data_IF_684225973446
#
_entry.id   IF_684225973446
#
_cell.length_a   1.000
_cell.length_b   1.000
_cell.length_c   1.000
_cell.angle_alpha   90.00
_cell.angle_beta   90.00
_cell.angle_gamma   90.00
#
_symmetry.space_group_name_H-M   'P 1'
#
loop_
_entity.id
_entity.type
_entity.pdbx_description
1 polymer ?
#
# COMPACT_ATOMS: atom_id res chain seq x y z
N UNK A 1 17.93 -36.50 3.82
CA UNK A 1 18.45 -35.10 4.51
C UNK A 1 17.18 -33.87 5.15
N UNK A 2 16.20 -34.93 5.77
CA UNK A 2 14.96 -34.03 6.00
C UNK A 2 15.17 -33.82 7.46
N UNK A 3 15.11 -32.50 7.10
CA UNK A 3 15.45 -31.93 8.94
C UNK A 3 15.15 -30.68 9.21
N UNK A 4 14.59 -29.85 8.69
CA UNK A 4 14.39 -28.61 9.10
C UNK A 4 12.63 -27.72 9.35
N UNK A 5 11.82 -28.89 8.24
CA UNK A 5 10.89 -28.25 7.91
C UNK A 5 9.33 -28.71 9.32
N UNK A 6 9.87 -29.47 10.13
CA UNK A 6 8.71 -30.02 11.40
C UNK A 6 8.43 -28.69 12.66
N UNK A 7 9.53 -28.03 12.35
CA UNK A 7 9.82 -27.17 13.84
C UNK A 7 8.72 -26.13 13.81
N UNK A 8 7.76 -25.83 13.04
CA UNK A 8 6.85 -25.04 12.45
C UNK A 8 5.00 -25.62 12.07
N UNK A 9 4.83 -26.19 13.32
CA UNK A 9 3.66 -26.73 13.25
C UNK A 9 2.95 -25.95 13.65
N UNK A 10 1.46 -26.06 13.61
CA UNK A 10 0.19 -25.39 14.50
C UNK A 10 -0.06 -23.96 13.57
N UNK A 11 0.16 -24.27 12.09
CA UNK A 11 0.14 -22.54 11.19
C UNK A 11 -1.65 -22.52 11.63
N UNK A 12 -2.93 -23.14 11.73
CA UNK A 12 -3.71 -23.03 11.88
C UNK A 12 -4.29 -22.31 13.05
N UNK A 13 -3.65 -22.20 14.01
CA UNK A 13 -3.66 -21.77 15.14
C UNK A 13 -2.49 -20.81 14.81
N UNK A 14 -1.86 -20.31 14.14
CA UNK A 14 -1.26 -19.34 14.09
C UNK A 14 -2.08 -18.45 13.27
N UNK A 15 -3.07 -18.89 12.19
CA UNK A 15 -3.50 -17.93 11.44
C UNK A 15 -4.87 -17.21 12.31
N UNK A 16 -5.41 -18.26 13.39
CA UNK A 16 -6.16 -17.58 14.03
C UNK A 16 -5.77 -16.56 14.96
N UNK A 17 -4.53 -16.75 15.40
CA UNK A 17 -3.78 -15.58 16.75
C UNK A 17 -3.55 -14.47 15.74
N UNK A 18 -3.36 -14.63 14.66
CA UNK A 18 -2.53 -13.33 13.93
C UNK A 18 -4.17 -12.86 13.87
N UNK A 19 -5.21 -13.27 13.38
CA UNK A 19 -6.69 -12.54 13.23
C UNK A 19 -6.98 -11.63 13.95
N UNK A 20 -6.83 -12.30 15.18
CA UNK A 20 -7.31 -11.85 16.51
C UNK A 20 -6.47 -10.26 16.75
N UNK A 21 -5.05 -10.56 16.26
CA UNK A 21 -4.42 -9.56 16.63
C UNK A 21 -4.26 -8.45 15.62
N UNK A 22 -4.54 -8.48 14.03
CA UNK A 22 -4.24 -7.42 13.20
C UNK A 22 -5.59 -7.80 12.44
N UNK A 23 -6.63 -8.14 12.40
CA UNK A 23 -7.40 -8.42 11.67
C UNK A 23 -7.71 -8.89 10.38
N UNK A 24 -6.63 -8.85 10.09
CA UNK A 24 -6.01 -9.88 8.54
C UNK A 24 -6.03 -10.94 8.30
N UNK A 25 -6.70 -11.59 7.81
CA UNK A 25 -7.51 -13.22 7.89
C UNK A 25 -6.40 -13.51 6.91
N UNK A 26 -5.65 -14.33 6.86
CA UNK A 26 -4.55 -15.24 6.09
C UNK A 26 -5.11 -16.41 5.26
N UNK A 27 -6.48 -16.87 5.34
CA UNK A 27 -7.10 -17.75 4.75
C UNK A 27 -7.20 -17.17 3.04
N UNK A 28 -7.29 -15.45 3.08
CA UNK A 28 -7.58 -15.17 1.86
C UNK A 28 -5.98 -14.82 1.25
N UNK A 29 -5.32 -15.64 1.38
CA UNK A 29 -3.65 -15.33 0.78
C UNK A 29 -3.83 -16.98 0.09
N UNK A 30 -2.48 -16.88 -0.51
CA UNK A 30 -1.79 -18.42 -1.07
C UNK A 30 -1.27 -18.73 -0.59
N UNK A 31 -1.77 -20.13 0.75
CA UNK A 31 -1.39 -20.70 1.66
C UNK A 31 -0.01 -20.57 1.79
N UNK A 32 0.81 -21.65 0.73
CA UNK A 32 1.81 -22.26 0.37
C UNK A 32 2.70 -21.21 0.44
N UNK A 33 2.32 -19.57 -0.27
CA UNK A 33 3.49 -18.61 -0.64
C UNK A 33 3.65 -17.72 0.89
N UNK A 34 2.33 -18.15 1.22
CA UNK A 34 2.67 -16.92 2.87
C UNK A 34 2.83 -17.52 3.64
N UNK A 35 2.88 -19.16 3.69
CA UNK A 35 3.46 -19.81 5.06
C UNK A 35 5.08 -19.51 5.14
N UNK A 36 5.67 -20.07 3.44
CA UNK A 36 6.91 -19.62 3.46
C UNK A 36 7.73 -18.12 3.58
N UNK A 37 6.93 -17.49 3.87
CA UNK A 37 7.39 -15.85 3.73
C UNK A 37 7.25 -16.08 5.34
N UNK A 38 6.05 -16.27 5.90
CA UNK A 38 6.20 -15.90 7.66
C UNK A 38 7.03 -16.91 8.01
N UNK A 39 7.57 -18.09 7.84
CA UNK A 39 8.35 -19.03 8.70
C UNK A 39 10.31 -18.46 7.97
N UNK A 40 9.79 -17.75 6.87
CA UNK A 40 11.25 -16.86 6.83
C UNK A 40 11.28 -15.86 7.91
N UNK A 41 10.56 -15.69 8.22
CA UNK A 41 10.08 -14.33 9.17
C UNK A 41 10.48 -14.32 10.69
N UNK A 42 9.58 -16.03 10.85
CA UNK A 42 9.99 -16.08 12.42
C UNK A 42 11.56 -16.73 12.68
N UNK A 43 11.88 -17.60 11.67
CA UNK A 43 13.25 -18.12 11.77
C UNK A 43 14.44 -16.94 12.30
N UNK A 44 13.94 -15.70 10.79
CA UNK A 44 15.05 -14.85 11.06
C UNK A 44 14.58 -14.27 12.48
N UNK A 45 13.75 -13.92 13.44
CA UNK A 45 13.40 -13.52 14.46
C UNK A 45 13.63 -14.46 15.47
N UNK A 46 14.72 -15.20 15.26
CA UNK A 46 15.19 -16.22 16.28
C UNK A 46 13.96 -17.24 17.11
N UNK A 47 12.38 -17.00 16.54
CA UNK A 47 11.86 -17.78 17.31
C UNK A 47 11.77 -19.53 16.75
N UNK A 48 11.63 -20.45 17.30
CA UNK A 48 11.72 -21.98 17.11
C UNK A 48 9.85 -22.57 16.71
N UNK A 49 9.14 -21.68 17.27
CA UNK A 49 7.48 -22.07 16.88
C UNK A 49 6.90 -20.99 16.57
N UNK A 50 5.28 -21.22 16.22
CA UNK A 50 4.88 -20.01 15.76
C UNK A 50 4.37 -19.53 17.28
N UNK A 51 4.19 -20.49 18.33
CA UNK A 51 3.55 -19.98 19.23
C UNK A 51 5.06 -18.55 20.39
N UNK A 52 5.86 -19.12 20.08
CA UNK A 52 7.19 -18.31 20.25
C UNK A 52 7.22 -16.93 19.60
N UNK A 53 6.95 -17.12 17.92
CA UNK A 53 7.02 -15.63 17.54
C UNK A 53 5.55 -14.95 18.07
N UNK A 54 4.43 -15.53 17.99
CA UNK A 54 3.15 -15.16 18.51
C UNK A 54 3.53 -14.17 20.21
N UNK A 55 4.30 -14.85 20.96
CA UNK A 55 4.59 -14.35 21.88
C UNK A 55 5.65 -12.91 22.07
N UNK A 56 6.54 -13.10 20.85
CA UNK A 56 7.45 -11.92 21.02
C UNK A 56 6.77 -10.76 20.32
N UNK A 57 6.09 -11.13 19.42
CA UNK A 57 4.92 -9.92 18.52
C UNK A 57 4.47 -9.28 19.33
N UNK A 58 3.73 -9.90 20.27
CA UNK A 58 2.88 -9.53 21.62
C UNK A 58 3.48 -8.44 22.27
N UNK A 59 4.99 -9.08 23.08
CA UNK A 59 5.31 -7.96 23.83
C UNK A 59 6.61 -7.08 23.23
N UNK A 60 6.62 -6.85 21.65
CA UNK A 60 7.40 -6.15 21.12
C UNK A 60 6.11 -5.02 20.07
N UNK A 61 6.04 -3.41 20.52
CA UNK A 61 5.35 -3.46 19.39
C UNK A 61 6.05 -3.02 18.14
N UNK A 62 7.44 -3.12 18.05
CA UNK A 62 7.65 -2.33 16.58
C UNK A 62 8.06 -3.78 16.07
N UNK A 63 8.15 -5.06 16.58
CA UNK A 63 8.34 -6.41 16.23
C UNK A 63 6.89 -6.54 15.38
N UNK A 64 5.88 -6.29 16.39
CA UNK A 64 4.74 -6.64 15.42
C UNK A 64 4.15 -5.78 14.47
N UNK A 65 4.37 -3.98 14.01
CA UNK A 65 4.47 -3.29 13.30
C UNK A 65 5.32 -3.64 12.19
N UNK A 66 6.52 -4.28 12.50
CA UNK A 66 7.29 -4.62 11.16
C UNK A 66 6.85 -6.64 10.49
N UNK A 67 5.86 -7.11 11.40
CA UNK A 67 5.27 -8.07 10.79
C UNK A 67 3.66 -7.53 10.12
N UNK A 68 3.54 -7.17 10.56
CA UNK A 68 2.14 -6.27 10.24
C UNK A 68 2.20 -5.56 8.61
N UNK A 69 3.16 -5.01 8.34
CA UNK A 69 4.10 -4.60 7.18
C UNK A 69 4.69 -5.74 6.43
N UNK A 70 4.94 -6.79 6.60
CA UNK A 70 5.35 -7.73 5.93
C UNK A 70 4.21 -8.70 5.71
N UNK A 71 2.99 -8.81 6.24
CA UNK A 71 2.09 -9.37 5.60
C UNK A 71 1.50 -8.31 4.56
N UNK A 72 1.20 -7.76 4.43
CA UNK A 72 0.63 -6.43 3.51
C UNK A 72 1.20 -6.60 2.38
N UNK A 73 2.65 -6.56 2.27
CA UNK A 73 3.41 -7.20 1.30
C UNK A 73 3.14 -5.33 0.43
N UNK A 74 3.47 -4.14 0.96
CA UNK A 74 3.63 -2.77 0.85
C UNK A 74 4.30 -2.65 -0.82
N UNK A 75 4.09 -3.15 -1.58
CA UNK A 75 5.04 -2.64 -3.03
C UNK A 75 3.92 -1.76 -3.57
N UNK A 76 4.40 -0.63 -3.70
CA UNK A 76 3.77 0.61 -4.17
C UNK A 76 4.97 1.37 -5.11
N UNK A 77 4.32 1.99 -6.18
CA UNK A 77 5.28 2.97 -6.82
C UNK A 77 4.62 3.58 -7.76
N UNK A 78 4.98 4.96 -7.98
CA UNK A 78 3.94 6.48 -8.61
C UNK A 78 4.21 5.73 -10.69
N UNK A 79 3.45 5.67 -11.16
CA UNK A 79 2.74 5.20 -12.59
C UNK A 79 3.53 3.55 -12.87
N UNK A 80 2.94 2.97 -12.04
CA UNK A 80 3.06 1.33 -12.05
C UNK A 80 2.18 0.74 -12.97
N UNK A 81 3.57 0.30 -13.90
CA UNK A 81 2.57 -0.67 -15.21
C UNK A 81 2.46 0.84 -16.36
N UNK A 82 3.52 1.35 -16.36
CA UNK A 82 3.16 3.23 -17.40
C UNK A 82 2.36 2.98 -19.05
N UNK A 83 2.61 1.45 -19.08
CA UNK A 83 2.01 1.11 -20.52
C UNK A 83 0.30 1.52 -19.97
N UNK A 84 -0.54 1.28 -19.13
CA UNK A 84 -1.69 1.21 -18.87
C UNK A 84 -1.99 2.67 -18.44
N UNK A 85 -0.86 3.59 -17.59
CA UNK A 85 -1.11 4.85 -17.59
C UNK A 85 -0.92 5.21 -18.88
N UNK A 86 -0.34 5.51 -19.99
CA UNK A 86 -0.50 5.81 -21.37
C UNK A 86 -1.88 5.72 -21.64
N UNK A 87 -2.77 3.97 -21.55
CA UNK A 87 -4.37 3.78 -22.05
C UNK A 87 -5.20 4.87 -21.27
N UNK A 88 -4.64 5.00 -19.79
CA UNK A 88 -5.54 5.77 -19.20
C UNK A 88 -5.40 7.24 -19.59
N UNK A 89 -4.24 7.94 -19.65
CA UNK A 89 -4.35 9.30 -20.36
C UNK A 89 -5.24 9.38 -21.59
N UNK A 90 -5.10 8.25 -22.60
CA UNK A 90 -5.28 8.30 -24.09
C UNK A 90 -6.95 8.20 -24.00
N UNK A 91 -7.06 7.48 -23.34
CA UNK A 91 -8.29 6.53 -23.63
C UNK A 91 -9.62 6.98 -22.58
N UNK A 92 -9.24 6.36 -21.24
CA UNK A 92 -10.15 6.06 -20.04
C UNK A 92 -10.39 7.71 -19.44
N UNK A 93 -9.83 8.00 -19.04
CA UNK A 93 -9.79 9.57 -18.39
C UNK A 93 -10.44 10.54 -19.31
N UNK A 94 -10.38 10.73 -20.91
CA UNK A 94 -11.11 11.99 -21.63
C UNK A 94 -12.65 11.15 -21.96
N UNK A 95 -12.70 9.60 -21.90
CA UNK A 95 -14.01 9.18 -21.74
C UNK A 95 -14.90 9.16 -20.43
N UNK A 96 -14.32 9.18 -19.26
CA UNK A 96 -14.62 9.65 -18.28
C UNK A 96 -15.35 11.11 -18.14
N UNK A 97 -14.44 12.16 -19.05
CA UNK A 97 -14.73 13.35 -18.83
C UNK A 97 -15.80 13.68 -19.85
N UNK A 98 -15.74 13.35 -20.55
CA UNK A 98 -16.88 13.00 -21.50
C UNK A 98 -18.65 12.85 -21.04
N UNK A 99 -18.63 11.88 -19.96
CA UNK A 99 -19.48 11.30 -19.78
C UNK A 99 -20.05 11.98 -18.15
N UNK A 100 -18.69 13.20 -17.79
CA UNK A 100 -19.32 13.72 -16.54
C UNK A 100 -18.30 14.67 -16.43
N UNK A 101 -19.40 15.90 -16.31
CA UNK A 101 -19.17 17.03 -16.14
C UNK A 101 -18.59 18.11 -14.73
N UNK A 102 -19.22 17.46 -14.22
CA UNK A 102 -19.12 17.77 -12.86
C UNK A 102 -17.97 17.23 -11.94
N UNK A 103 -18.03 17.36 -10.80
CA UNK A 103 -16.56 16.59 -9.61
C UNK A 103 -16.30 15.09 -10.11
N UNK A 104 -14.88 14.47 -10.39
CA UNK A 104 -14.47 13.38 -10.62
C UNK A 104 -14.56 12.80 -9.02
N UNK A 105 -14.92 11.49 -8.84
CA UNK A 105 -14.69 10.88 -7.74
C UNK A 105 -14.43 9.48 -8.32
N UNK A 106 -13.23 9.08 -7.49
CA UNK A 106 -12.23 7.96 -7.28
C UNK A 106 -12.02 7.65 -5.93
N UNK A 107 -12.62 6.03 -6.44
CA UNK A 107 -11.35 5.08 -4.97
C UNK A 107 -10.84 4.17 -5.83
N UNK A 108 -9.43 4.42 -4.79
CA UNK A 108 -8.38 3.86 -4.88
C UNK A 108 -8.22 2.87 -4.00
N UNK A 109 -8.67 1.47 -4.02
CA UNK A 109 -8.70 0.58 -2.91
C UNK A 109 -7.18 0.05 -2.37
N UNK A 110 -7.07 -0.66 -1.52
CA UNK A 110 -5.88 -0.87 -1.12
C UNK A 110 -4.37 0.14 -1.91
N UNK A 111 -4.84 1.44 -1.59
CA UNK A 111 -3.63 2.42 -1.88
C UNK A 111 -2.34 2.43 -1.05
N UNK A 112 -1.99 1.63 -0.42
CA UNK A 112 -0.90 1.52 0.24
C UNK A 112 0.03 2.76 0.44
N UNK A 113 1.08 3.15 0.12
CA UNK A 113 2.03 4.38 0.25
C UNK A 113 1.33 5.52 -0.35
N UNK A 114 0.25 5.90 -1.06
CA UNK A 114 -0.35 6.62 -1.14
C UNK A 114 0.09 6.93 -3.16
N UNK A 115 1.00 5.86 -3.39
CA UNK A 115 1.79 6.10 -4.83
C UNK A 115 0.31 6.28 -5.66
N UNK A 116 -0.46 5.50 -5.96
CA UNK A 116 -1.74 5.14 -6.98
C UNK A 116 -2.72 6.31 -6.61
N UNK A 117 -3.19 6.68 -5.67
CA UNK A 117 -3.75 7.99 -5.71
C UNK A 117 -3.56 9.46 -6.02
N UNK A 118 -2.24 9.25 -5.90
CA UNK A 118 -1.35 10.70 -6.37
C UNK A 118 -1.39 10.45 -7.66
N UNK A 119 -0.84 9.35 -8.32
CA UNK A 119 -0.70 9.29 -9.66
C UNK A 119 -1.72 9.86 -10.03
N UNK A 120 -3.35 8.95 -9.66
CA UNK A 120 -4.41 9.48 -10.54
C UNK A 120 -4.92 10.56 -10.20
N UNK A 121 -4.62 11.49 -9.12
CA UNK A 121 -4.67 12.89 -9.29
C UNK A 121 -3.84 13.93 -10.15
N UNK A 122 -2.51 13.26 -10.27
CA UNK A 122 -1.44 14.08 -11.68
C UNK A 122 -2.38 13.48 -12.70
N UNK A 123 -2.42 12.58 -13.10
CA UNK A 123 -3.09 12.39 -14.44
C UNK A 123 -4.40 13.33 -15.00
N UNK A 124 -5.20 13.30 -13.54
CA UNK A 124 -6.66 13.54 -14.13
C UNK A 124 -6.18 15.03 -13.87
N UNK A 125 -5.31 15.48 -13.68
CA UNK A 125 -5.00 17.29 -13.81
C UNK A 125 -4.35 18.11 -14.54
N UNK A 126 -4.49 17.02 -15.62
CA UNK A 126 -3.20 17.62 -17.12
C UNK A 126 -5.01 17.38 -18.01
N UNK A 127 -5.95 17.37 -17.31
CA UNK A 127 -7.58 17.57 -18.28
C UNK A 127 -8.83 18.30 -17.68
N UNK A 128 -8.48 18.58 -15.93
CA UNK A 128 -9.38 19.12 -15.44
C UNK A 128 -8.99 19.97 -13.72
N UNK A 129 -9.60 21.23 -13.46
CA UNK A 129 -8.95 21.60 -12.13
C UNK A 129 -8.65 20.77 -11.17
N UNK A 130 -7.65 20.79 -10.29
CA UNK A 130 -7.60 19.73 -9.20
C UNK A 130 -8.63 19.87 -8.27
N UNK A 131 -9.45 21.00 -8.19
CA UNK A 131 -10.70 21.36 -7.21
C UNK A 131 -11.79 20.06 -7.76
N UNK A 132 -11.55 19.90 -8.85
CA UNK A 132 -12.72 18.46 -9.39
C UNK A 132 -12.51 17.79 -9.04
N UNK A 133 -11.35 17.21 -8.52
CA UNK A 133 -10.81 15.44 -8.74
C UNK A 133 -10.48 15.31 -6.65
N UNK A 134 -11.50 14.53 -6.48
CA UNK A 134 -11.98 13.36 -5.53
C UNK A 134 -11.65 12.22 -5.17
N UNK A 135 -10.52 12.05 -4.67
CA UNK A 135 -10.44 10.39 -4.78
C UNK A 135 -10.43 10.20 -2.91
N UNK A 136 -11.15 8.67 -2.54
CA UNK A 136 -10.60 8.32 -2.01
C UNK A 136 -9.98 7.24 -1.67
N UNK A 137 -8.82 6.89 -0.85
CA UNK A 137 -7.76 6.33 -0.94
C UNK A 137 -7.93 5.37 0.07
N UNK A 138 -8.14 4.27 -0.25
CA UNK A 138 -8.74 3.40 1.57
C UNK A 138 -7.22 2.06 1.87
N UNK A 139 -6.74 1.46 3.10
CA UNK A 139 -5.57 0.80 3.24
C UNK A 139 -6.30 -0.37 4.44
N UNK A 140 -5.78 -1.34 4.54
CA UNK A 140 -5.85 -2.13 5.98
C UNK A 140 -4.89 -1.68 6.82
N UNK A 141 -3.53 -1.14 6.01
CA UNK A 141 -2.67 -0.77 6.70
C UNK A 141 -2.56 0.90 7.37
N UNK A 142 -2.67 1.01 8.66
CA UNK A 142 -2.44 2.90 8.85
C UNK A 142 -1.05 3.15 9.04
N UNK A 143 -0.29 2.19 8.73
CA UNK A 143 1.14 2.82 8.75
C UNK A 143 1.46 3.57 7.45
N UNK A 144 0.69 2.45 6.12
CA UNK A 144 1.00 2.93 4.72
C UNK A 144 0.45 4.36 4.71
N UNK A 145 -0.60 4.72 5.06
CA UNK A 145 -1.68 5.55 5.20
C UNK A 145 -1.47 6.76 5.98
N UNK A 146 -0.40 6.29 6.79
CA UNK A 146 0.61 7.31 7.76
C UNK A 146 1.93 8.09 6.74
N UNK A 147 2.19 7.63 6.12
CA UNK A 147 3.11 7.17 5.23
C UNK A 147 2.84 8.16 3.72
N UNK A 148 1.71 8.01 3.15
CA UNK A 148 0.63 8.40 2.20
C UNK A 148 -0.09 9.94 2.79
N UNK A 149 0.05 10.11 3.87
CA UNK A 149 -0.51 11.01 4.39
C UNK A 149 0.64 12.12 4.37
N UNK A 150 2.40 11.83 4.86
CA UNK A 150 3.26 12.56 5.38
C UNK A 150 3.74 13.02 3.50
N UNK A 151 3.53 12.20 2.75
CA UNK A 151 3.82 12.28 1.06
C UNK A 151 5.13 12.52 1.00
N UNK A 152 6.06 11.97 1.63
CA UNK A 152 7.82 11.95 1.78
C UNK A 152 8.17 10.63 1.01
N UNK A 153 8.82 10.99 -0.78
CA UNK A 153 9.10 9.74 -1.08
C UNK A 153 10.61 9.58 -1.72
N UNK A 154 11.65 7.83 -1.89
CA UNK A 154 12.28 8.65 -2.49
C UNK A 154 12.54 8.24 -3.79
N UNK A 155 13.45 8.49 -4.49
CA UNK A 155 13.61 8.71 -5.56
C UNK A 155 13.20 7.26 -6.71
N UNK A 156 13.32 6.22 -5.87
CA UNK A 156 13.04 4.91 -6.68
C UNK A 156 11.35 5.51 -6.54
N UNK A 157 10.06 5.46 -5.62
CA UNK A 157 9.34 5.39 -5.55
C UNK A 157 8.50 6.38 -6.91
N UNK A 158 9.69 7.26 -6.89
CA UNK A 158 8.42 8.12 -7.84
C UNK A 158 9.34 8.30 -9.62
N UNK A 159 10.79 7.11 -9.84
CA UNK A 159 10.95 7.19 -10.87
C UNK A 159 10.07 7.16 -11.91
N UNK A 160 8.55 6.31 -12.11
CA UNK A 160 7.82 6.10 -13.19
C UNK A 160 7.05 7.27 -13.36
N UNK A 161 7.33 8.49 -12.55
CA UNK A 161 6.60 9.71 -12.86
C UNK A 161 6.83 10.32 -13.73
N UNK A 162 5.95 11.22 -14.74
CA UNK A 162 6.72 12.02 -15.83
C UNK A 162 7.51 12.86 -15.40
N UNK A 163 8.28 13.21 -16.57
CA UNK A 163 9.18 14.76 -15.99
C UNK A 163 8.22 16.10 -15.88
N UNK A 164 7.52 16.36 -16.61
CA UNK A 164 6.73 17.49 -16.22
C UNK A 164 5.79 17.20 -14.74
N UNK A 165 5.18 16.19 -14.44
CA UNK A 165 4.81 16.01 -13.46
C UNK A 165 5.59 16.06 -12.39
N UNK A 166 6.61 15.30 -12.28
CA UNK A 166 7.66 15.28 -11.35
C UNK A 166 8.55 16.98 -11.23
N UNK A 167 8.51 17.68 -12.19
CA UNK A 167 9.14 18.88 -11.71
C UNK A 167 7.83 19.86 -11.34
N UNK A 168 6.57 19.60 -11.62
CA UNK A 168 5.11 20.59 -11.08
C UNK A 168 4.80 20.29 -9.46
N UNK A 169 5.24 18.99 -9.39
CA UNK A 169 4.61 18.24 -7.84
C UNK A 169 5.03 18.26 -7.28
N UNK A 170 6.24 17.53 -6.90
CA UNK A 170 7.40 17.63 -6.34
C UNK A 170 8.29 18.30 -6.18
N UNK A 171 9.22 18.34 -4.62
CA UNK A 171 10.14 19.47 -4.35
C UNK A 171 11.20 18.58 -3.70
N UNK A 172 12.19 18.87 -3.91
CA UNK A 172 13.44 17.84 -3.62
C UNK A 172 13.67 18.36 -2.22
N UNK A 173 13.59 17.39 -1.12
CA UNK A 173 13.95 17.63 0.57
C UNK A 173 15.11 16.96 1.08
N UNK A 174 16.15 16.86 0.66
CA UNK A 174 17.62 15.81 1.18
C UNK A 174 17.52 15.07 -0.03
N UNK A 175 17.69 13.81 0.12
CA UNK A 175 17.59 12.37 -0.56
C UNK A 175 16.18 12.23 -1.13
N UNK A 176 15.08 12.59 -0.69
CA UNK A 176 13.35 12.67 -0.31
C UNK A 176 13.12 13.48 -1.76
N UNK A 177 11.87 13.20 -1.79
CA UNK A 177 11.01 14.39 -2.27
C UNK A 177 9.66 14.64 -1.99
N UNK A 178 9.13 15.39 -1.38
CA UNK A 178 8.22 16.07 -1.21
C UNK A 178 6.74 16.18 -2.16
N UNK A 179 5.70 15.30 -2.09
CA UNK A 179 4.81 16.13 -2.90
C UNK A 179 3.74 16.91 -2.36
N UNK A 180 3.60 17.94 -3.75
CA UNK A 180 2.78 19.55 -3.26
C UNK A 180 1.27 19.44 -2.39
N UNK A 181 1.27 20.22 -1.79
CA UNK A 181 0.03 20.16 -0.91
C UNK A 181 -0.86 20.14 -1.77
N UNK A 182 -1.19 20.68 -2.75
CA UNK A 182 -2.19 20.94 -3.89
C UNK A 182 -2.71 19.44 -4.01
N UNK A 183 -2.27 18.52 -4.67
CA UNK A 183 -2.06 17.33 -5.06
C UNK A 183 -2.50 16.14 -3.65
N UNK A 184 -2.23 16.29 -2.52
CA UNK A 184 -2.77 15.87 -1.21
C UNK A 184 -3.66 16.26 -0.85
N UNK A 185 -4.45 17.75 -1.06
CA UNK A 185 -5.82 18.25 -1.13
C UNK A 185 -7.11 17.40 -1.94
N UNK A 186 -6.45 16.49 -3.52
CA UNK A 186 -7.58 15.80 -3.99
C UNK A 186 -7.67 14.31 -3.20
N UNK A 187 -7.01 13.92 -2.04
CA UNK A 187 -6.78 12.56 -1.73
C UNK A 187 -7.48 12.69 -0.44
N UNK A 188 -8.40 11.90 0.17
CA UNK A 188 -9.10 11.52 1.51
C UNK A 188 -8.40 10.69 1.93
N UNK A 189 -7.54 9.91 2.62
CA UNK A 189 -7.24 8.42 3.03
C UNK A 189 -8.26 7.78 3.99
N UNK A 190 -8.78 6.73 4.36
CA UNK A 190 -9.38 6.24 5.03
C UNK A 190 -8.81 5.00 5.42
N UNK A 191 -8.63 3.83 6.35
CA UNK A 191 -8.32 3.04 7.03
C UNK A 191 -9.67 2.19 6.73
N UNK A 192 -9.66 0.71 6.00
CA UNK A 192 -10.63 0.05 5.76
C UNK A 192 -10.53 -1.23 4.87
N UNK A 193 -11.39 -2.13 5.45
CA UNK A 193 -10.81 -3.79 5.16
C UNK A 193 -12.38 -4.28 4.39
N UNK A 194 -11.07 -4.39 2.51
CA UNK A 194 -12.15 -4.63 2.04
C UNK A 194 -12.56 -6.27 1.85
N UNK A 195 -12.35 -6.81 3.03
CA UNK A 195 -13.16 -8.31 3.38
C UNK A 195 -14.37 -7.83 4.27
N UNK A 196 -14.39 -6.98 5.27
CA UNK A 196 -15.49 -7.20 6.18
C UNK A 196 -16.02 -5.66 6.66
N UNK A 197 -15.96 -4.43 5.98
CA UNK A 197 -16.72 -3.39 6.23
C UNK A 197 -17.35 -2.98 5.06
#
# INVERSE_FOLDING_TARGET
KTGGWDMLNNYEWFKTEILKMTKIDLNYYKEKQMRRRIDTLVTKNGAKSYEEYVKLIKGDKALFEQFVNFLTINVSEFYRNTDQWKLMDEKVIPEILKNNKGTIKIWSAACSTGDEPYSLAMAFSKHVPLNKIKILATDIDKQVIQHAQVGLYNAKSIAGVPADMKKKYFTQVGSSFQIAEEIKKCVEFKEHNLLKD
#
